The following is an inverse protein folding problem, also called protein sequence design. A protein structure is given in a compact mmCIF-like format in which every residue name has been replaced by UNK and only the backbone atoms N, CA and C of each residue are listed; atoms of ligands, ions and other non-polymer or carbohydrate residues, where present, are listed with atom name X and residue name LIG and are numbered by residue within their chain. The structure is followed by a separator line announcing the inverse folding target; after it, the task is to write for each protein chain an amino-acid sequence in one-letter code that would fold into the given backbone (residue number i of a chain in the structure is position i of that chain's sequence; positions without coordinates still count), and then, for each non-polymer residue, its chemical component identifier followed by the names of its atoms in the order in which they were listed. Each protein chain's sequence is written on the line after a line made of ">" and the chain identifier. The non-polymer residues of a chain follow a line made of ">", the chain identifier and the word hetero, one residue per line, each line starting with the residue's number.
data_IF_886909102648
#
_entry.id   IF_886909102648
#
_cell.length_a   1.000
_cell.length_b   1.000
_cell.length_c   1.000
_cell.angle_alpha   90.00
_cell.angle_beta   90.00
_cell.angle_gamma   90.00
#
_symmetry.space_group_name_H-M   'P 1'
#
loop_
_entity.id
_entity.type
_entity.pdbx_description
1 polymer ?
#
# COMPACT_ATOMS: atom_id res chain seq x y z
N UNK A 1 10.34 5.72 26.34
CA UNK A 1 9.03 5.39 25.50
C UNK A 1 7.84 6.26 24.59
N UNK A 2 8.08 6.29 23.38
CA UNK A 2 6.57 6.46 22.59
C UNK A 2 5.31 5.84 23.58
N UNK A 3 4.30 6.63 23.82
CA UNK A 3 2.90 6.57 23.76
C UNK A 3 2.32 6.24 22.43
N UNK A 4 0.94 5.71 22.41
CA UNK A 4 0.11 5.74 20.88
C UNK A 4 0.15 7.23 20.55
N UNK A 5 0.26 8.55 21.25
CA UNK A 5 0.11 9.21 20.72
C UNK A 5 1.09 10.44 20.37
N UNK A 6 2.51 9.97 21.23
CA UNK A 6 4.12 10.11 20.91
C UNK A 6 4.30 9.11 19.55
N UNK A 7 3.81 8.13 18.95
CA UNK A 7 3.95 7.40 17.89
C UNK A 7 4.21 9.00 16.90
N UNK A 8 2.70 8.85 16.34
CA UNK A 8 2.76 10.04 15.24
C UNK A 8 3.84 10.71 15.40
N UNK A 9 3.87 11.56 16.48
CA UNK A 9 4.69 12.82 16.53
C UNK A 9 6.63 12.13 16.20
N UNK A 10 6.96 11.14 17.16
CA UNK A 10 7.78 10.21 17.05
C UNK A 10 8.58 10.23 15.03
N UNK A 11 7.20 9.79 14.61
CA UNK A 11 7.15 9.38 13.14
C UNK A 11 7.14 10.97 12.57
N UNK A 12 6.96 11.99 12.95
CA UNK A 12 7.39 13.36 12.31
C UNK A 12 8.63 14.02 12.57
N UNK A 13 9.20 13.91 13.42
CA UNK A 13 9.74 14.21 14.40
C UNK A 13 11.10 14.68 13.09
N UNK A 14 11.81 13.70 12.59
CA UNK A 14 13.56 14.24 11.81
C UNK A 14 13.48 13.32 10.63
N UNK A 15 12.90 11.81 10.87
CA UNK A 15 12.90 10.60 9.88
C UNK A 15 12.14 9.83 10.04
N UNK A 16 11.12 9.98 8.66
CA UNK A 16 10.06 9.02 8.24
C UNK A 16 10.45 7.90 8.17
N UNK A 17 10.13 7.33 8.95
CA UNK A 17 10.94 5.67 8.16
C UNK A 17 10.44 4.76 7.74
N UNK A 18 9.09 4.81 7.81
CA UNK A 18 7.86 4.56 6.57
C UNK A 18 7.92 4.89 5.18
N UNK A 19 8.69 6.27 5.22
CA UNK A 19 8.99 6.58 4.15
C UNK A 19 10.47 6.28 3.03
N UNK A 20 10.76 6.19 3.97
CA UNK A 20 12.04 5.67 3.53
C UNK A 20 11.93 4.31 2.30
N UNK A 21 13.22 4.36 1.54
CA UNK A 21 12.60 3.31 0.70
C UNK A 21 13.34 2.18 1.25
N UNK A 22 12.29 1.11 0.11
CA UNK A 22 12.47 -0.48 0.31
C UNK A 22 13.44 -0.75 -0.34
N UNK A 23 14.11 -2.04 0.38
CA UNK A 23 14.72 -2.50 -0.18
C UNK A 23 14.42 -3.79 -1.18
N UNK A 24 14.80 -3.59 -2.14
CA UNK A 24 13.76 -4.60 -3.34
C UNK A 24 15.05 -5.41 -4.26
N UNK A 25 16.41 -5.18 -3.89
CA UNK A 25 17.82 -6.23 -4.17
C UNK A 25 17.43 -7.12 -3.34
N UNK A 26 18.14 -8.27 -4.31
CA UNK A 26 18.67 -9.55 -3.56
C UNK A 26 19.73 -9.30 -2.61
N UNK A 27 19.37 -9.98 -1.48
CA UNK A 27 20.18 -9.80 -0.13
C UNK A 27 21.54 -9.64 -0.68
N UNK A 28 21.85 -10.51 -1.65
CA UNK A 28 23.73 -10.95 -1.85
C UNK A 28 23.95 -9.56 -2.65
N UNK A 29 23.29 -8.69 -3.01
CA UNK A 29 23.62 -7.88 -4.05
C UNK A 29 23.50 -6.77 -3.08
N UNK A 30 22.29 -6.71 -1.92
CA UNK A 30 22.49 -5.54 -1.18
C UNK A 30 23.78 -5.90 -0.04
N UNK A 31 24.09 -6.90 0.06
CA UNK A 31 25.23 -7.06 1.03
C UNK A 31 26.56 -6.50 -0.14
N UNK A 32 27.03 -6.63 -1.11
CA UNK A 32 27.95 -6.44 -1.92
C UNK A 32 28.16 -4.90 -2.20
N UNK A 33 27.00 -4.28 -2.53
CA UNK A 33 26.73 -3.09 -2.22
C UNK A 33 27.26 -2.22 -1.29
N UNK A 34 26.49 -2.98 -0.45
CA UNK A 34 26.95 -2.50 0.88
C UNK A 34 28.71 -2.01 1.70
N UNK A 35 29.35 -3.03 1.15
CA UNK A 35 31.03 -3.77 1.26
C UNK A 35 31.96 -2.52 0.70
N UNK A 36 31.28 -2.33 -0.78
CA UNK A 36 31.48 -1.28 -1.87
C UNK A 36 31.58 -0.01 -1.22
N UNK A 37 30.66 0.33 -1.25
CA UNK A 37 30.33 1.92 -0.36
C UNK A 37 30.66 2.18 1.14
N UNK A 38 31.20 0.96 2.07
CA UNK A 38 32.08 1.22 2.96
C UNK A 38 32.90 1.11 3.09
N UNK A 39 33.85 0.25 1.92
CA UNK A 39 34.94 0.69 1.38
C UNK A 39 35.42 1.79 0.37
N UNK A 40 34.60 2.63 0.16
CA UNK A 40 34.99 3.71 -1.09
C UNK A 40 35.08 3.58 -2.29
N UNK A 41 34.94 2.31 -2.63
CA UNK A 41 35.02 1.44 -4.21
C UNK A 41 33.97 2.23 -4.55
N UNK A 42 34.26 3.15 -5.54
CA UNK A 42 32.63 3.90 -5.90
C UNK A 42 32.86 3.03 -7.22
N UNK A 43 34.26 2.83 -8.07
CA UNK A 43 34.60 2.36 -9.67
C UNK A 43 34.06 1.05 -9.68
N UNK A 44 33.92 0.16 -8.73
CA UNK A 44 33.43 -0.85 -8.77
C UNK A 44 31.99 -1.18 -8.71
N UNK A 45 31.66 -0.35 -7.73
CA UNK A 45 30.64 0.06 -7.19
C UNK A 45 29.28 0.41 -9.20
N UNK A 46 30.17 1.42 -9.62
CA UNK A 46 29.86 1.53 -10.95
C UNK A 46 29.63 0.80 -11.86
N UNK A 47 30.73 0.08 -11.94
CA UNK A 47 31.02 -1.64 -12.99
C UNK A 47 29.73 -2.80 -12.55
N UNK A 48 28.83 -2.74 -11.43
CA UNK A 48 28.35 -3.61 -10.88
C UNK A 48 26.69 -3.36 -11.06
N UNK A 49 26.58 -2.07 -11.05
CA UNK A 49 25.21 -1.22 -11.00
C UNK A 49 24.63 -0.17 -11.33
N UNK A 50 23.80 -0.38 -12.70
CA UNK A 50 23.68 0.83 -13.67
C UNK A 50 23.56 2.03 -12.96
N UNK A 51 22.36 1.61 -11.77
CA UNK A 51 21.81 2.70 -10.99
C UNK A 51 22.44 3.41 -9.82
N UNK A 52 23.41 3.91 -9.78
CA UNK A 52 24.10 3.74 -8.65
C UNK A 52 23.39 4.61 -7.38
N UNK A 53 22.54 5.88 -7.56
CA UNK A 53 21.07 6.41 -6.98
C UNK A 53 20.78 5.65 -6.42
N UNK A 54 19.85 4.78 -7.21
CA UNK A 54 19.02 3.77 -6.71
C UNK A 54 19.55 2.52 -5.71
N UNK A 55 20.39 2.01 -6.00
CA UNK A 55 21.41 1.41 -4.72
C UNK A 55 21.92 1.89 -3.69
N UNK A 56 22.31 3.14 -4.08
CA UNK A 56 22.22 3.75 -3.07
C UNK A 56 21.15 3.94 -1.79
N UNK A 57 20.02 4.61 -2.42
CA UNK A 57 18.75 4.04 -1.47
C UNK A 57 18.43 3.66 -1.21
N UNK A 58 18.63 2.22 -1.29
CA UNK A 58 18.25 0.88 -1.42
C UNK A 58 19.16 0.25 0.27
N UNK A 59 20.06 1.17 0.23
CA UNK A 59 21.06 0.68 1.54
C UNK A 59 20.22 1.76 2.37
N UNK A 60 19.73 2.65 2.89
CA UNK A 60 19.87 3.18 3.58
C UNK A 60 18.76 2.84 4.92
N UNK A 61 18.60 1.91 4.38
CA UNK A 61 17.86 0.50 5.92
C UNK A 61 18.73 -0.27 6.31
N UNK A 62 19.60 -0.36 5.82
CA UNK A 62 20.82 -1.34 6.46
C UNK A 62 21.54 -0.08 7.51
N UNK A 63 21.59 0.93 7.42
CA UNK A 63 22.37 1.77 8.29
C UNK A 63 21.24 1.35 9.70
N UNK A 64 19.92 1.05 10.00
CA UNK A 64 19.32 0.85 11.07
C UNK A 64 19.90 -0.71 11.52
N UNK A 65 20.38 -0.51 13.02
CA UNK A 65 21.45 -1.69 13.58
C UNK A 65 20.64 -1.78 15.51
N UNK A 66 20.33 -2.77 15.77
CA UNK A 66 19.88 -2.18 16.77
C UNK A 66 21.29 -2.72 17.86
N UNK A 67 20.86 -2.25 18.96
CA UNK A 67 22.24 -2.02 20.27
C UNK A 67 22.19 -3.94 20.49
N UNK A 68 23.81 -3.99 20.64
CA UNK A 68 23.85 -5.26 21.15
C UNK A 68 23.34 -5.96 22.08
N UNK A 69 22.39 -6.80 22.40
CA UNK A 69 21.55 -7.66 22.83
C UNK A 69 20.28 -7.26 23.29
N UNK A 70 19.79 -6.23 21.78
CA UNK A 70 18.46 -5.77 21.81
C UNK A 70 18.57 -6.33 20.28
N UNK A 71 16.67 -6.00 19.79
CA UNK A 71 16.08 -6.28 18.42
C UNK A 71 14.82 -5.38 18.13
N UNK A 72 15.03 -5.30 16.86
CA UNK A 72 13.94 -4.02 16.41
C UNK A 72 12.48 -5.15 16.22
N UNK A 73 11.76 -4.59 17.28
CA UNK A 73 10.69 -5.74 16.55
C UNK A 73 9.74 -4.52 15.69
N UNK A 74 9.35 -4.92 14.60
CA UNK A 74 8.50 -4.55 13.52
C UNK A 74 7.13 -4.84 12.99
N UNK A 75 6.13 -4.30 12.89
CA UNK A 75 4.96 -4.95 12.96
C UNK A 75 4.46 -4.03 12.70
N UNK A 76 3.11 -3.77 11.53
CA UNK A 76 2.23 -2.99 10.72
C UNK A 76 1.04 -3.58 10.46
N UNK A 77 -0.16 -2.52 10.55
CA UNK A 77 -1.31 -3.22 10.73
C UNK A 77 -2.09 -3.79 9.24
N UNK A 78 -2.61 -4.73 9.00
CA UNK A 78 -2.64 -5.18 7.59
C UNK A 78 -3.91 -4.35 7.27
N UNK A 79 -4.09 -4.13 6.39
CA UNK A 79 -4.90 -3.17 5.11
C UNK A 79 -5.87 -2.35 6.62
N UNK A 80 -5.19 -1.36 7.42
CA UNK A 80 -5.99 -0.97 8.32
C UNK A 80 -7.01 0.05 7.90
N UNK A 81 -6.76 0.78 6.66
CA UNK A 81 -7.74 2.00 5.87
C UNK A 81 -8.92 1.14 5.37
N UNK A 82 -8.45 0.35 4.74
CA UNK A 82 -9.91 -0.89 4.07
C UNK A 82 -10.96 -1.95 4.95
N UNK A 83 -10.01 -2.25 6.76
CA UNK A 83 -10.74 -2.08 7.83
C UNK A 83 -11.95 -1.37 7.87
N UNK A 84 -11.00 -0.03 8.55
CA UNK A 84 -11.95 1.28 9.31
C UNK A 84 -12.82 1.78 7.92
N UNK A 85 -12.71 2.13 6.62
CA UNK A 85 -13.86 1.84 5.84
C UNK A 85 -15.01 1.07 5.88
N UNK A 86 -14.54 -0.18 6.04
CA UNK A 86 -16.24 -1.16 5.78
C UNK A 86 -16.43 -0.55 7.37
N UNK A 87 -15.59 -0.50 8.31
CA UNK A 87 -16.50 -0.81 9.61
C UNK A 87 -17.38 0.58 9.74
N UNK A 88 -16.66 1.73 9.23
CA UNK A 88 -17.39 2.93 8.91
C UNK A 88 -18.50 3.16 8.23
N UNK A 89 -18.45 2.75 7.54
CA UNK A 89 -19.67 2.31 6.46
C UNK A 89 -20.55 0.82 6.48
N UNK A 90 -20.52 0.26 7.42
CA UNK A 90 -21.02 -0.89 7.64
C UNK A 90 -21.17 -1.95 6.63
N UNK A 91 -20.35 -2.32 5.75
CA UNK A 91 -20.40 -2.56 4.74
C UNK A 91 -19.61 -3.99 4.71
N UNK A 92 -21.12 -4.93 5.34
CA UNK A 92 -21.26 -6.37 5.61
C UNK A 92 -19.93 -7.38 4.97
N UNK A 93 -20.18 -7.61 3.61
CA UNK A 93 -19.23 -8.55 3.20
C UNK A 93 -17.49 -8.05 2.98
N UNK A 94 -17.28 -7.25 3.09
CA UNK A 94 -15.58 -6.71 3.90
C UNK A 94 -15.59 -7.08 5.52
N UNK A 95 -16.45 -6.53 6.03
CA UNK A 95 -16.70 -7.18 7.36
C UNK A 95 -16.12 -8.90 8.05
N UNK A 96 -17.20 -9.47 7.00
CA UNK A 96 -17.01 -11.20 6.95
C UNK A 96 -15.40 -11.58 6.28
N UNK A 97 -15.46 -10.81 5.44
CA UNK A 97 -13.65 -11.48 4.77
C UNK A 97 -12.80 -11.03 5.86
N UNK A 98 -12.76 -9.77 6.67
CA UNK A 98 -12.02 -9.80 7.58
C UNK A 98 -11.75 -10.41 8.83
N UNK A 99 -13.15 -11.20 9.15
CA UNK A 99 -13.74 -11.75 10.14
C UNK A 99 -12.84 -13.33 10.05
N UNK A 100 -13.01 -13.40 8.88
CA UNK A 100 -12.79 -15.02 8.21
C UNK A 100 -11.23 -14.89 8.04
N UNK A 101 -11.09 -14.86 7.04
CA UNK A 101 -9.64 -14.94 6.91
C UNK A 101 -8.46 -13.35 6.16
N UNK A 102 -9.11 -12.16 6.73
CA UNK A 102 -8.28 -11.47 6.70
C UNK A 102 -7.93 -10.69 5.23
N UNK A 103 -8.00 -12.00 3.90
CA UNK A 103 -7.06 -11.41 2.22
C UNK A 103 -8.00 -10.38 1.86
N UNK A 104 -8.26 -8.90 2.04
CA UNK A 104 -9.06 -8.45 1.62
C UNK A 104 -8.72 -8.15 -0.30
N UNK A 105 -7.21 -8.16 -0.62
CA UNK A 105 -6.74 -7.74 -1.66
C UNK A 105 -7.21 -8.87 -2.67
N UNK A 106 -7.05 -10.39 -2.37
CA UNK A 106 -7.46 -11.78 -2.87
C UNK A 106 -8.78 -11.33 -3.46
N UNK A 107 -9.81 -11.09 -2.18
CA UNK A 107 -10.95 -10.75 -2.42
C UNK A 107 -11.66 -9.86 -3.45
N UNK A 108 -11.18 -9.01 -3.51
CA UNK A 108 -11.31 -7.29 -4.25
C UNK A 108 -10.95 -7.87 -5.70
N UNK A 109 -9.80 -8.98 -6.00
CA UNK A 109 -9.61 -9.13 -7.01
C UNK A 109 -10.33 -10.35 -7.59
N UNK A 110 -11.11 -11.07 -6.92
CA UNK A 110 -11.51 -11.88 -7.41
C UNK A 110 -12.72 -11.65 -7.60
N UNK A 111 -13.72 -10.20 -7.05
CA UNK A 111 -14.96 -10.05 -7.12
C UNK A 111 -14.90 -8.58 -8.38
N UNK A 112 -13.78 -8.30 -8.84
CA UNK A 112 -13.74 -7.11 -9.94
C UNK A 112 -13.54 -7.50 -11.03
N UNK A 113 -12.63 -9.35 -11.04
CA UNK A 113 -12.35 -9.93 -12.05
C UNK A 113 -13.38 -11.23 -12.49
N UNK A 114 -13.89 -11.33 -11.60
CA UNK A 114 -15.10 -12.42 -11.40
C UNK A 114 -14.81 -13.48 -11.70
N UNK A 115 -13.61 -13.81 -10.96
CA UNK A 115 -13.15 -14.53 -10.23
C UNK A 115 -13.33 -15.94 -9.35
N UNK A 116 -13.21 -17.10 -9.28
CA UNK A 116 -13.91 -18.02 -7.99
C UNK A 116 -13.31 -17.58 -7.10
N UNK A 117 -14.03 -17.80 -5.85
CA UNK A 117 -13.01 -17.50 -4.51
C UNK A 117 -12.15 -18.12 -4.16
N UNK A 118 -11.23 -17.69 -3.28
CA UNK A 118 -10.16 -18.34 -3.45
C UNK A 118 -9.06 -18.67 -4.17
N UNK A 119 -9.74 -18.38 -5.52
CA UNK A 119 -8.01 -18.91 -6.29
C UNK A 119 -7.02 -17.69 -6.65
N UNK A 120 -7.39 -16.57 -6.10
CA UNK A 120 -6.16 -15.76 -6.22
C UNK A 120 -5.21 -15.98 -4.84
N UNK A 121 -4.04 -16.23 -5.26
CA UNK A 121 -3.29 -16.51 -4.21
C UNK A 121 -2.10 -15.25 -3.42
N UNK A 122 -1.24 -15.53 -2.73
CA UNK A 122 -0.02 -14.79 -2.48
C UNK A 122 0.76 -14.83 -3.06
N UNK A 123 1.64 -13.72 -3.98
CA UNK A 123 2.12 -13.87 -4.90
C UNK A 123 1.86 -13.79 -6.46
N UNK A 124 0.40 -13.66 -6.71
CA UNK A 124 -0.39 -13.74 -8.11
C UNK A 124 -0.37 -12.27 -8.15
N UNK A 125 -0.41 -12.08 -9.58
CA UNK A 125 -0.44 -10.98 -10.55
C UNK A 125 -1.64 -10.18 -10.25
N UNK A 126 -2.99 -10.81 -10.42
CA UNK A 126 -4.31 -10.48 -9.53
C UNK A 126 -4.34 -10.03 -8.34
N UNK A 127 -3.32 -10.46 -7.06
CA UNK A 127 -3.59 -9.93 -6.11
C UNK A 127 -3.37 -8.23 -6.23
N UNK A 128 -2.01 -8.37 -6.75
CA UNK A 128 -1.08 -6.91 -7.11
C UNK A 128 -2.31 -5.92 -7.49
N UNK A 129 -2.81 -6.26 -8.29
CA UNK A 129 -3.91 -5.69 -9.05
C UNK A 129 -5.71 -4.86 -7.99
N UNK A 130 -6.10 -6.09 -7.28
CA UNK A 130 -6.54 -5.84 -5.88
C UNK A 130 -6.48 -4.99 -5.03
N UNK A 131 -4.73 -5.21 -4.87
CA UNK A 131 -4.56 -4.11 -3.88
C UNK A 131 -4.27 -2.65 -4.08
N UNK A 132 -3.99 -2.52 -5.68
CA UNK A 132 -4.19 -0.94 -5.89
C UNK A 132 -5.33 -0.36 -5.72
N UNK A 133 -6.17 -1.46 -6.75
CA UNK A 133 -7.62 -1.23 -6.32
C UNK A 133 -8.08 -0.71 -4.75
N UNK A 134 -8.06 -1.24 -3.71
CA UNK A 134 -8.09 -1.27 -2.53
C UNK A 134 -7.59 -0.04 -2.08
N UNK A 135 -6.53 0.23 -2.32
CA UNK A 135 -5.80 1.83 -2.17
C UNK A 135 -6.14 2.99 -2.96
N UNK A 136 -6.75 2.89 -4.26
CA UNK A 136 -6.77 3.48 -5.27
C UNK A 136 -8.58 4.19 -4.74
N UNK A 137 -9.06 3.50 -4.59
CA UNK A 137 -10.65 3.25 -5.13
C UNK A 137 -11.48 3.34 -3.76
N UNK A 138 -10.40 3.35 -1.80
CA UNK A 138 -11.07 3.03 -1.14
C UNK A 138 -11.20 4.42 -0.27
N UNK A 139 -10.71 5.50 -0.34
CA UNK A 139 -11.03 6.99 -0.58
C UNK A 139 -11.75 7.48 -1.32
N UNK A 140 -12.29 7.25 -2.03
CA UNK A 140 -13.38 7.44 -3.47
C UNK A 140 -13.12 8.04 -4.62
N UNK A 141 -11.39 7.29 -5.30
CA UNK A 141 -10.79 7.45 -5.83
C UNK A 141 -11.53 7.02 -7.31
N UNK A 142 -10.72 7.52 -8.41
CA UNK A 142 -11.64 7.00 -9.29
C UNK A 142 -10.21 6.49 -10.42
N UNK A 143 -10.54 6.55 -12.04
CA UNK A 143 -10.15 6.31 -13.29
C UNK A 143 -8.32 7.07 -12.90
N UNK A 144 -8.28 8.21 -12.47
CA UNK A 144 -7.12 9.27 -12.36
C UNK A 144 -6.30 8.59 -10.78
N UNK A 145 -6.88 7.77 -10.18
CA UNK A 145 -6.39 7.45 -8.83
C UNK A 145 -5.72 5.80 -8.92
N UNK A 146 -6.20 5.49 -10.23
CA UNK A 146 -5.63 4.03 -10.47
C UNK A 146 -4.34 3.88 -11.41
N UNK A 147 -4.55 4.91 -12.26
CA UNK A 147 -3.31 5.30 -13.13
C UNK A 147 -2.67 5.95 -12.25
N UNK A 148 -2.28 6.77 -10.86
CA UNK A 148 -1.51 7.29 -10.27
C UNK A 148 -0.94 6.04 -9.91
N UNK A 149 -1.37 5.18 -9.64
CA UNK A 149 -0.87 4.26 -8.74
C UNK A 149 -0.55 2.89 -9.44
N UNK A 150 0.02 3.23 -10.98
CA UNK A 150 0.82 2.23 -11.88
C UNK A 150 -0.03 1.40 -12.06
N UNK A 151 -1.37 1.16 -12.38
CA UNK A 151 -2.12 0.59 -12.69
C UNK A 151 -2.19 -0.04 -14.64
N UNK A 152 -1.86 1.02 -15.19
CA UNK A 152 -1.61 0.78 -16.66
C UNK A 152 -0.13 0.17 -16.59
N UNK A 153 0.84 0.17 -15.74
CA UNK A 153 2.13 -0.47 -15.83
C UNK A 153 2.02 -1.66 -15.16
N UNK A 154 1.73 -2.28 -14.81
CA UNK A 154 0.71 -3.37 -14.12
C UNK A 154 -0.27 -4.08 -15.56
N UNK A 155 -0.24 -3.91 -16.67
CA UNK A 155 -1.02 -4.59 -17.94
C UNK A 155 -2.77 -4.08 -17.53
N UNK A 156 -2.81 -3.10 -17.41
CA UNK A 156 -4.22 -2.70 -17.33
C UNK A 156 -4.63 -1.94 -18.24
N UNK A 157 -5.26 -1.96 -19.41
CA UNK A 157 -5.52 -0.61 -21.00
C UNK A 157 -6.56 0.29 -19.90
N UNK A 158 -6.48 1.27 -20.58
CA UNK A 158 -7.09 2.20 -19.87
C UNK A 158 -8.27 2.44 -20.44
N UNK A 159 -9.37 1.50 -21.24
CA UNK A 159 -10.84 1.16 -21.53
C UNK A 159 -11.23 0.35 -20.25
N UNK A 160 -10.29 -0.72 -19.42
CA UNK A 160 -10.16 -1.16 -18.51
C UNK A 160 -10.81 -1.11 -17.00
N UNK A 161 -10.08 0.26 -16.85
CA UNK A 161 -10.20 1.04 -15.72
C UNK A 161 -11.77 2.16 -15.95
N UNK A 162 -12.15 2.39 -16.17
CA UNK A 162 -13.25 2.62 -15.64
C UNK A 162 -14.49 1.81 -15.23
N UNK A 163 -14.66 0.66 -16.12
CA UNK A 163 -15.24 -1.17 -15.52
C UNK A 163 -14.99 -1.26 -14.39
N UNK A 164 -13.84 -1.45 -14.20
CA UNK A 164 -13.36 -1.71 -12.74
C UNK A 164 -13.82 -0.82 -11.51
N UNK A 165 -13.27 0.65 -11.84
CA UNK A 165 -14.15 1.63 -10.49
C UNK A 165 -15.41 1.21 -10.80
N UNK A 166 -16.55 1.17 -11.48
CA UNK A 166 -17.97 0.54 -11.43
C UNK A 166 -18.14 -0.34 -10.80
N UNK A 167 -17.07 -1.72 -11.23
CA UNK A 167 -17.31 -3.14 -10.72
C UNK A 167 -17.17 -2.94 -9.12
N UNK A 168 -15.81 -2.69 -8.58
CA UNK A 168 -15.50 -2.18 -7.45
C UNK A 168 -16.52 -1.40 -5.96
N UNK A 169 -17.26 -0.11 -6.84
CA UNK A 169 -17.96 0.34 -6.22
C UNK A 169 -19.46 -0.20 -6.17
N UNK A 170 -20.04 -1.05 -7.24
CA UNK A 170 -21.08 -1.92 -7.15
C UNK A 170 -20.51 -2.77 -6.18
N UNK A 171 -19.64 -3.81 -5.92
CA UNK A 171 -19.16 -4.75 -4.74
C UNK A 171 -18.85 -4.03 -3.33
N UNK A 172 -18.96 -2.63 -3.24
CA UNK A 172 -19.26 -1.88 -1.83
C UNK A 172 -20.30 -0.98 -1.76
N UNK A 173 -21.20 -1.10 -1.83
CA UNK A 173 -22.35 -0.24 -1.91
C UNK A 173 -22.48 0.55 -1.12
N UNK A 174 -22.10 0.41 0.52
CA UNK A 174 -22.16 1.26 1.76
C UNK A 174 -21.08 1.96 2.00
N UNK A 175 -20.10 1.65 1.24
CA UNK A 175 -19.05 2.52 1.13
C UNK A 175 -18.80 3.29 0.36
N UNK A 176 -19.69 3.30 -0.96
CA UNK A 176 -20.17 4.68 -1.69
C UNK A 176 -21.31 5.16 -1.38
N UNK A 177 -22.07 4.77 -1.12
CA UNK A 177 -23.00 5.08 0.03
C UNK A 177 -22.54 6.79 0.81
N UNK A 178 -21.48 6.28 2.04
CA UNK A 178 -21.16 6.51 2.62
C UNK A 178 -20.40 8.16 2.73
N UNK A 179 -19.53 8.00 1.24
CA UNK A 179 -19.40 8.75 0.61
C UNK A 179 -19.61 10.26 0.41
N UNK A 180 -20.72 9.51 -0.64
CA UNK A 180 -22.12 10.52 -1.11
C UNK A 180 -22.56 11.14 -0.13
N UNK A 181 -23.10 10.72 1.10
CA UNK A 181 -23.54 10.82 2.14
C UNK A 181 -22.86 12.02 2.98
N UNK A 182 -21.86 11.79 2.89
CA UNK A 182 -20.98 12.85 3.96
C UNK A 182 -20.59 13.80 2.54
N UNK A 183 -20.63 13.86 1.98
CA UNK A 183 -20.14 15.26 0.50
C UNK A 183 -21.54 15.91 1.05
N UNK A 184 -22.51 15.08 0.18
CA UNK A 184 -23.86 15.76 0.82
C UNK A 184 -24.34 16.72 1.74
N UNK A 185 -24.13 15.66 2.97
CA UNK A 185 -23.89 16.81 4.50
C UNK A 185 -22.53 18.07 4.57
N UNK A 186 -21.54 17.64 3.78
CA UNK A 186 -20.76 18.95 4.11
C UNK A 186 -21.41 20.22 3.26
N UNK A 187 -21.48 20.01 2.06
CA UNK A 187 -22.27 20.69 1.17
C UNK A 187 -23.64 21.59 1.73
N UNK A 188 -24.28 20.87 2.29
CA UNK A 188 -25.69 21.48 2.88
C UNK A 188 -25.11 22.35 4.52
N UNK A 189 -24.27 21.46 5.12
CA UNK A 189 -24.05 22.95 6.39
C UNK A 189 -23.23 24.39 5.86
N UNK A 190 -22.62 24.22 4.71
CA UNK A 190 -21.91 25.47 3.84
C UNK A 190 -23.17 26.43 3.37
N UNK A 191 -23.88 25.69 3.15
CA UNK A 191 -24.97 25.78 2.09
C UNK A 191 -26.23 27.01 3.18
N UNK A 192 -26.26 26.39 4.51
CA UNK A 192 -27.15 26.68 5.75
C UNK A 192 -26.32 27.84 6.43
N UNK A 193 -25.36 28.28 6.21
CA UNK A 193 -24.78 29.16 6.67
C UNK A 193 -25.13 30.52 6.10
#
# INVERSE_FOLDING_TARGET
>A
SCSLVGSEMCIRDRVQMQNLPQNKMPDRDLDTARQLVAAGDLETLELLFDDISGTLSQLIRTAFIPRPGYRFIVSDFSAIEARVIAWLASEEGRMEVFNTHGKIYEASAEQMFHLPKGSVKKGDPMRQKGKIAELALGYGGSVGALKSMGALEMGLEESELKPLVNSWRAANPAITKLWWDTDAAARRTIQTK
#
